data_IF_570470960736
#
_entry.id   IF_570470960736
#
_cell.length_a   1.000
_cell.length_b   1.000
_cell.length_c   1.000
_cell.angle_alpha   90.00
_cell.angle_beta   90.00
_cell.angle_gamma   90.00
#
_symmetry.space_group_name_H-M   'P 1'
#
loop_
_entity.id
_entity.type
_entity.pdbx_description
1 polymer ?
#
# COMPACT_ATOMS: atom_id res chain seq x y z
N UNK A 1 -13.07 16.00 -1.95
CA UNK A 1 -12.14 15.06 -2.55
C UNK A 1 -10.50 15.46 -1.99
N UNK A 2 -10.03 14.90 -0.55
CA UNK A 2 -8.80 14.89 -0.81
C UNK A 2 -8.06 13.95 -1.55
N UNK A 3 -6.37 14.45 -2.16
CA UNK A 3 -5.76 13.56 -2.84
C UNK A 3 -5.69 11.90 -2.19
N UNK A 4 -5.48 11.84 -1.03
CA UNK A 4 -5.49 10.28 -0.22
C UNK A 4 -7.13 9.64 -0.84
N UNK A 5 -8.01 10.08 -0.54
CA UNK A 5 -9.23 9.65 -0.95
C UNK A 5 -9.51 9.34 -2.15
N UNK A 6 -9.00 10.22 -3.69
CA UNK A 6 -8.74 9.47 -4.57
C UNK A 6 -8.01 8.09 -4.45
N UNK A 7 -6.86 8.24 -3.85
CA UNK A 7 -5.93 6.83 -4.10
C UNK A 7 -6.29 6.02 -3.59
N UNK A 8 -6.99 5.98 -2.50
CA UNK A 8 -7.66 4.64 -1.98
C UNK A 8 -9.15 4.26 -2.80
N UNK A 9 -9.57 5.23 -2.83
CA UNK A 9 -10.74 4.66 -4.41
C UNK A 9 -10.57 4.01 -5.56
N UNK A 10 -9.18 4.43 -6.20
CA UNK A 10 -8.79 4.32 -7.30
C UNK A 10 -7.68 2.42 -6.70
N UNK A 11 -7.01 2.61 -5.52
CA UNK A 11 -6.90 1.45 -5.34
C UNK A 11 -7.61 0.05 -5.01
N UNK A 12 -8.94 0.45 -4.53
CA UNK A 12 -9.83 -0.62 -4.20
C UNK A 12 -10.96 -0.65 -5.42
N UNK A 13 -10.36 0.07 -6.60
CA UNK A 13 -11.34 -0.28 -7.90
C UNK A 13 -11.29 -2.02 -8.18
N UNK A 14 -12.59 -2.46 -9.04
CA UNK A 14 -12.44 -3.74 -9.33
C UNK A 14 -13.04 -3.74 -10.81
N UNK A 15 -11.78 -3.95 -12.10
CA UNK A 15 -10.66 -5.10 -11.69
C UNK A 15 -9.84 -3.74 -11.09
N UNK A 16 -8.97 -4.78 -10.12
CA UNK A 16 -7.75 -4.04 -10.02
C UNK A 16 -6.52 -3.18 -11.17
N UNK A 17 -6.79 -1.56 -10.21
CA UNK A 17 -6.12 -0.65 -11.86
C UNK A 17 -4.68 -1.20 -11.89
N UNK A 18 -4.36 -1.03 -12.94
CA UNK A 18 -3.15 -1.53 -13.57
C UNK A 18 -2.20 -0.03 -14.27
N UNK A 19 -2.50 1.01 -13.42
CA UNK A 19 -1.67 2.44 -13.00
C UNK A 19 -1.74 2.67 -11.91
N UNK A 20 -1.62 1.77 -10.98
CA UNK A 20 -1.15 2.25 -9.34
C UNK A 20 0.56 2.35 -9.57
N UNK A 21 1.17 3.24 -9.37
CA UNK A 21 2.25 3.65 -9.38
C UNK A 21 3.10 3.56 -7.86
N UNK A 22 4.09 2.89 -7.74
CA UNK A 22 4.81 2.94 -6.04
C UNK A 22 4.45 4.21 -5.55
N UNK A 23 4.59 5.29 -5.87
CA UNK A 23 4.95 6.89 -5.67
C UNK A 23 3.32 7.11 -5.19
N UNK A 24 2.24 6.75 -5.52
CA UNK A 24 0.88 6.48 -5.66
C UNK A 24 0.90 5.85 -3.89
N UNK A 25 1.06 4.41 -4.03
CA UNK A 25 0.89 3.87 -2.47
C UNK A 25 1.80 4.27 -1.57
N UNK A 26 3.02 4.53 -1.65
CA UNK A 26 3.99 5.56 -0.81
C UNK A 26 3.04 6.45 -0.43
N UNK A 27 2.76 7.62 -1.04
CA UNK A 27 1.91 8.47 -0.71
C UNK A 27 0.31 8.09 -0.05
N UNK A 28 -0.11 7.26 -0.12
CA UNK A 28 -1.47 6.73 0.66
C UNK A 28 -1.10 5.88 2.37
N UNK A 29 -0.03 4.67 1.92
CA UNK A 29 0.90 4.64 3.14
C UNK A 29 1.22 5.18 4.29
N UNK A 30 1.34 6.27 4.01
CA UNK A 30 2.62 7.36 4.70
C UNK A 30 0.80 8.46 5.10
N UNK A 31 0.10 8.52 4.63
CA UNK A 31 -1.13 9.11 5.07
C UNK A 31 -2.20 8.24 6.20
N UNK A 32 -1.56 7.01 5.99
CA UNK A 32 -2.13 5.96 7.64
C UNK A 32 -1.19 5.52 8.38
N UNK A 33 0.21 6.60 8.19
CA UNK A 33 0.47 6.39 9.59
C UNK A 33 1.82 5.05 9.09
N UNK A 34 1.97 4.92 8.07
CA UNK A 34 2.97 3.50 7.97
C UNK A 34 4.37 4.70 7.58
N UNK A 35 5.36 4.23 8.14
CA UNK A 35 6.74 4.77 7.53
C UNK A 35 7.48 3.03 6.88
N UNK A 36 7.97 3.91 5.58
CA UNK A 36 9.04 3.23 4.51
C UNK A 36 10.46 2.76 5.32
N UNK A 37 10.28 1.34 5.25
CA UNK A 37 11.69 0.72 5.83
C UNK A 37 12.16 0.00 4.93
N UNK A 38 13.42 0.69 4.21
CA UNK A 38 14.10 -0.08 3.52
C UNK A 38 14.59 -1.54 4.02
N UNK A 39 14.09 -2.57 3.09
CA UNK A 39 14.90 -3.91 3.28
C UNK A 39 16.36 -4.34 2.58
N UNK A 40 16.95 -5.16 2.89
CA UNK A 40 18.29 -6.31 1.69
C UNK A 40 17.40 -6.07 0.49
N UNK A 41 17.83 -6.02 -0.58
CA UNK A 41 17.45 -5.73 -1.75
C UNK A 41 16.32 -5.10 -2.21
N UNK A 42 15.38 -5.80 -2.96
CA UNK A 42 14.18 -4.99 -3.79
C UNK A 42 12.98 -5.40 -2.82
N UNK A 43 12.71 -5.62 -1.70
CA UNK A 43 11.91 -5.91 -0.49
C UNK A 43 12.15 -4.39 0.15
N UNK A 44 10.57 -3.99 0.16
CA UNK A 44 10.12 -2.76 1.30
C UNK A 44 9.24 -3.00 2.15
N UNK A 45 9.31 -2.94 3.04
CA UNK A 45 8.72 -2.98 4.47
C UNK A 45 7.67 -1.81 4.75
N UNK A 46 6.47 -1.70 4.88
CA UNK A 46 6.16 -0.41 5.11
C UNK A 46 5.45 -0.68 6.81
N UNK A 47 5.47 0.04 7.80
CA UNK A 47 5.40 -0.78 9.17
C UNK A 47 4.28 0.40 9.69
N UNK A 48 3.52 0.33 10.20
CA UNK A 48 2.34 1.04 10.75
C UNK A 48 3.02 1.57 12.38
N UNK A 49 3.51 3.07 12.36
CA UNK A 49 4.21 3.50 13.38
C UNK A 49 3.34 2.86 15.24
N UNK A 50 1.93 3.12 14.90
CA UNK A 50 0.99 3.04 16.29
C UNK A 50 0.45 1.38 16.80
N UNK A 51 0.54 0.37 15.45
CA UNK A 51 0.10 -0.75 15.68
C UNK A 51 1.03 -1.80 15.15
N UNK A 52 1.90 -1.44 15.17
CA UNK A 52 3.17 -2.08 14.43
C UNK A 52 3.55 -3.28 13.28
N UNK A 53 2.03 -2.71 12.49
CA UNK A 53 1.36 -3.72 11.62
C UNK A 53 2.40 -3.48 10.04
N UNK A 54 3.17 -4.41 10.07
CA UNK A 54 3.89 -5.03 8.72
C UNK A 54 3.20 -4.71 7.25
N UNK A 55 3.26 -4.17 6.17
CA UNK A 55 3.20 -4.47 5.01
C UNK A 55 4.48 -5.24 3.90
N UNK A 56 4.73 -6.40 3.59
CA UNK A 56 5.98 -6.54 2.97
C UNK A 56 5.67 -6.29 1.55
N UNK A 57 6.50 -5.93 1.01
CA UNK A 57 5.79 -5.20 -0.68
C UNK A 57 7.31 -5.84 -1.47
N UNK A 58 7.21 -6.22 -3.00
CA UNK A 58 8.44 -5.98 -3.76
C UNK A 58 8.17 -4.84 -4.18
N UNK A 59 9.18 -3.95 -4.32
CA UNK A 59 8.88 -2.73 -5.29
C UNK A 59 9.28 -3.30 -6.77
N UNK A 60 8.41 -2.77 -7.07
CA UNK A 60 8.40 -2.87 -9.17
C UNK A 60 9.34 -2.43 -9.52
N UNK A 61 10.14 -3.14 -10.35
CA UNK A 61 11.84 -2.85 -11.22
C UNK A 61 11.24 -3.36 -12.82
N UNK A 62 11.74 -3.08 -13.61
CA UNK A 62 11.78 -1.67 -13.99
C UNK A 62 10.53 -0.70 -14.16
N UNK A 63 9.37 -1.12 -14.29
CA UNK A 63 7.88 -0.82 -14.37
C UNK A 63 7.51 0.23 -12.79
N UNK A 64 7.64 1.50 -13.01
CA UNK A 64 7.07 2.10 -11.49
C UNK A 64 5.91 2.03 -11.26
N UNK A 65 4.61 0.97 -11.68
CA UNK A 65 3.60 0.91 -11.57
C UNK A 65 3.49 -0.19 -10.40
N UNK A 66 2.43 -1.13 -9.67
CA UNK A 66 2.00 -2.26 -8.99
C UNK A 66 1.46 -3.24 -9.89
N UNK A 67 1.93 -3.95 -9.98
CA UNK A 67 1.09 -5.61 -10.20
C UNK A 67 0.09 -5.73 -9.67
N UNK A 68 -0.95 -6.19 -10.00
CA UNK A 68 -2.16 -6.84 -9.80
C UNK A 68 -2.16 -7.60 -8.81
N UNK A 69 -1.33 -8.59 -8.51
CA UNK A 69 -0.73 -9.30 -7.35
C UNK A 69 -0.33 -8.31 -5.93
N UNK A 70 0.55 -7.51 -6.50
CA UNK A 70 0.64 -6.87 -5.29
C UNK A 70 -1.03 -5.68 -4.61
N UNK A 71 -1.01 -5.25 -5.61
CA UNK A 71 -1.99 -4.45 -5.17
C UNK A 71 -3.27 -5.23 -4.11
N UNK A 72 -3.30 -6.31 -4.56
CA UNK A 72 -4.53 -7.03 -3.80
C UNK A 72 -4.08 -7.57 -2.83
N UNK A 73 -2.59 -8.15 -2.83
CA UNK A 73 -2.10 -7.79 -1.29
C UNK A 73 -2.29 -7.12 -0.18
N UNK A 74 -1.58 -5.89 -0.98
CA UNK A 74 -1.92 -4.32 -0.44
C UNK A 74 -3.28 -4.38 0.67
N UNK A 75 -4.52 -4.39 -0.71
CA UNK A 75 -5.90 -4.45 -0.23
C UNK A 75 -5.98 -5.71 1.45
N UNK A 76 -5.58 -6.56 1.02
CA UNK A 76 -5.61 -7.31 2.29
C UNK A 76 -5.46 -7.46 3.27
N UNK A 77 -3.70 -6.96 3.29
CA UNK A 77 -2.96 -5.68 4.59
C UNK A 77 -4.07 -4.87 4.81
N UNK A 78 -4.70 -3.86 4.40
CA UNK A 78 -5.50 -2.63 4.68
C UNK A 78 -6.61 -2.86 5.34
N UNK A 79 -7.20 -4.49 4.87
CA UNK A 79 -8.67 -4.90 5.45
C UNK A 79 -8.40 -5.67 6.65
N UNK A 80 -7.55 -6.22 6.94
CA UNK A 80 -6.70 -6.55 8.22
C UNK A 80 -6.73 -5.76 9.37
N UNK A 81 -5.68 -4.50 8.89
CA UNK A 81 -5.72 -3.40 9.38
C UNK A 81 -7.28 -2.68 10.21
N UNK A 82 -8.32 -2.53 9.11
CA UNK A 82 -9.45 -2.14 9.82
C UNK A 82 -10.00 -2.60 10.82
N UNK A 83 -10.06 -3.79 10.32
CA UNK A 83 -10.43 -4.56 11.41
C UNK A 83 -9.66 -4.61 12.91
N UNK A 84 -8.66 -4.76 12.95
CA UNK A 84 -7.56 -4.22 14.24
C UNK A 84 -7.88 -2.83 14.63
N UNK A 85 -8.07 -1.88 13.89
CA UNK A 85 -9.08 -0.64 14.12
C UNK A 85 -10.49 -0.46 14.48
N UNK A 86 -11.20 -2.12 14.40
CA UNK A 86 -12.67 -2.01 14.92
C UNK A 86 -13.48 -1.21 14.15
N UNK A 87 -13.04 -1.25 12.49
CA UNK A 87 -13.64 0.02 11.97
C UNK A 87 -14.74 -1.28 11.05
#
# INVERSE_FOLDING_TARGET
MSKITKLRDKLYKTPPPTDFTWENLKTLLTSLGFNEVQGNGSRVKFIHDVLDFPIIIHKPHPQNTLKQYSIKQIKEALDELKTLLGE
#
